data_IF_116735829137
#
_entry.id   IF_116735829137
#
_cell.length_a   1.000
_cell.length_b   1.000
_cell.length_c   1.000
_cell.angle_alpha   90.00
_cell.angle_beta   90.00
_cell.angle_gamma   90.00
#
_symmetry.space_group_name_H-M   'P 1'
#
loop_
_entity.id
_entity.type
_entity.pdbx_description
1 polymer ?
#
# COMPACT_ATOMS: atom_id res chain seq x y z
N UNK A 1 -12.93 -5.27 34.91
CA UNK A 1 -13.40 -6.31 33.85
C UNK A 1 -12.05 -5.93 32.64
N UNK A 2 -11.41 -6.65 32.61
CA UNK A 2 -10.13 -6.41 31.67
C UNK A 2 -10.32 -7.22 30.60
N UNK A 3 -10.37 -6.56 29.74
CA UNK A 3 -10.70 -5.97 28.13
C UNK A 3 -9.58 -5.97 27.59
N UNK A 4 -9.32 -7.27 26.78
CA UNK A 4 -8.56 -7.99 25.81
C UNK A 4 -8.05 -6.71 24.62
N UNK A 5 -7.78 -6.21 25.30
CA UNK A 5 -7.57 -4.85 23.30
C UNK A 5 -7.13 -5.47 22.37
N UNK A 6 -7.13 -6.03 22.03
CA UNK A 6 -6.74 -6.58 20.50
C UNK A 6 -5.86 -5.26 19.82
N UNK A 7 -4.25 -5.47 19.97
CA UNK A 7 -3.98 -4.37 19.40
C UNK A 7 -4.50 -4.21 17.72
N UNK A 8 -4.80 -3.36 17.33
CA UNK A 8 -5.44 -3.14 16.13
C UNK A 8 -4.30 -2.06 15.49
N UNK A 9 -3.20 -3.18 14.49
CA UNK A 9 -2.54 -3.02 13.78
C UNK A 9 -3.05 -1.60 12.54
N UNK A 10 -3.89 -1.00 12.16
CA UNK A 10 -4.13 -0.13 11.03
C UNK A 10 -5.82 0.51 11.05
N UNK A 11 -6.12 1.53 10.48
CA UNK A 11 -7.44 1.33 10.76
C UNK A 11 -7.80 2.44 8.76
N UNK A 12 -8.99 2.27 8.19
CA UNK A 12 -9.23 2.72 6.94
C UNK A 12 -10.32 3.27 7.80
N UNK A 13 -10.65 4.78 6.91
CA UNK A 13 -11.89 5.43 6.79
C UNK A 13 -12.07 5.27 5.73
N UNK A 14 -12.98 5.26 4.93
CA UNK A 14 -13.13 5.78 3.32
C UNK A 14 -13.92 6.97 3.22
N UNK A 15 -14.82 7.36 3.73
CA UNK A 15 -15.21 8.96 3.85
C UNK A 15 -14.69 9.83 4.31
N UNK A 16 -13.61 9.56 4.75
CA UNK A 16 -12.49 10.90 5.45
C UNK A 16 -10.69 10.91 4.84
N UNK A 17 -10.82 9.70 3.48
CA UNK A 17 -9.95 9.67 2.86
C UNK A 17 -8.44 9.48 3.89
N UNK A 18 -8.45 8.55 4.93
CA UNK A 18 -7.55 8.31 5.76
C UNK A 18 -7.06 6.80 5.63
N UNK A 19 -5.95 6.39 5.92
CA UNK A 19 -5.64 5.58 6.66
C UNK A 19 -4.74 5.86 7.72
N UNK A 20 -4.96 5.32 8.72
CA UNK A 20 -4.02 4.96 10.34
C UNK A 20 -3.26 4.24 10.39
N UNK A 21 -1.66 3.86 10.49
CA UNK A 21 -1.15 2.73 11.02
C UNK A 21 -0.17 2.80 12.00
N UNK A 22 -0.53 1.74 12.81
CA UNK A 22 0.26 1.66 14.23
C UNK A 22 2.08 1.85 13.62
N UNK A 23 3.07 2.14 13.87
CA UNK A 23 3.96 2.45 13.24
C UNK A 23 5.03 0.95 13.55
N UNK A 24 4.62 0.02 14.63
CA UNK A 24 5.16 -0.93 14.50
C UNK A 24 4.75 -2.04 13.36
N UNK A 25 3.54 -2.14 13.06
CA UNK A 25 2.90 -2.65 12.16
C UNK A 25 3.34 -2.29 10.24
N UNK A 26 4.33 -1.10 10.52
CA UNK A 26 4.84 -0.43 9.66
C UNK A 26 5.87 -1.69 8.97
N UNK A 27 6.13 -2.23 9.56
CA UNK A 27 7.21 -3.29 9.37
C UNK A 27 7.16 -4.78 7.98
N UNK A 28 5.92 -4.88 7.91
CA UNK A 28 5.44 -5.69 6.93
C UNK A 28 4.37 -5.02 6.38
N UNK A 29 4.33 -5.07 4.96
CA UNK A 29 3.73 -4.81 3.61
C UNK A 29 2.54 -4.73 3.32
N UNK A 30 2.04 -6.35 3.92
CA UNK A 30 0.62 -6.73 4.30
C UNK A 30 -0.04 -5.82 4.62
N UNK A 31 0.16 -5.33 5.84
CA UNK A 31 -0.92 -4.52 6.69
C UNK A 31 -1.22 -3.39 6.13
N UNK A 32 -0.39 -2.26 5.44
CA UNK A 32 -1.02 -1.16 4.79
C UNK A 32 -1.32 -1.72 3.31
N UNK A 33 -1.32 -2.57 2.88
CA UNK A 33 -2.21 -2.93 1.55
C UNK A 33 -3.56 -3.97 2.35
N UNK A 34 -3.74 -4.19 3.17
CA UNK A 34 -4.93 -4.54 3.77
C UNK A 34 -5.88 -3.24 4.05
N UNK A 35 -5.26 -2.53 4.97
CA UNK A 35 -5.84 -1.07 4.83
C UNK A 35 -6.25 -0.05 3.49
N UNK A 36 -5.35 -0.75 2.23
CA UNK A 36 -5.69 -0.10 1.48
C UNK A 36 -6.82 -0.55 0.72
N UNK A 37 -6.98 -1.38 1.04
CA UNK A 37 -8.08 -2.80 0.45
C UNK A 37 -9.57 -2.12 1.22
N UNK A 38 -9.70 -1.50 2.45
CA UNK A 38 -10.68 -1.15 2.95
C UNK A 38 -10.72 0.46 2.66
N UNK A 39 -9.75 1.22 1.95
CA UNK A 39 -10.12 2.37 1.76
C UNK A 39 -10.39 2.54 0.66
N UNK A 40 -10.66 0.94 -0.39
CA UNK A 40 -10.98 0.79 -1.88
C UNK A 40 -11.99 -0.16 -1.44
N UNK A 41 -12.92 0.00 -0.35
CA UNK A 41 -14.21 -0.42 -0.09
C UNK A 41 -14.02 -1.99 -0.43
N UNK A 42 -13.07 -2.85 0.25
CA UNK A 42 -13.04 -4.76 0.47
C UNK A 42 -13.57 -4.49 1.71
N UNK A 43 -14.11 -5.55 1.69
CA UNK A 43 -14.57 -6.18 3.29
C UNK A 43 -13.47 -6.77 3.30
N UNK A 44 -13.03 -7.70 4.76
CA UNK A 44 -12.53 -8.94 5.06
C UNK A 44 -12.98 -10.29 4.73
N UNK A 45 -12.54 -10.98 3.75
CA UNK A 45 -13.02 -12.65 3.19
C UNK A 45 -13.69 -12.89 4.99
N UNK A 46 -13.64 -12.47 5.72
CA UNK A 46 -14.40 -13.50 6.72
C UNK A 46 -15.65 -12.53 7.25
N UNK A 47 -16.15 -11.71 6.09
CA UNK A 47 -17.49 -10.66 6.75
C UNK A 47 -18.82 -11.73 7.40
N UNK A 48 -19.27 -11.30 7.49
CA UNK A 48 -20.55 -12.28 8.25
C UNK A 48 -21.75 -10.71 8.69
N UNK A 49 -21.62 -9.00 8.38
CA UNK A 49 -22.58 -8.65 8.32
C UNK A 49 -23.81 -8.61 7.95
N UNK A 50 -23.86 -9.15 6.68
CA UNK A 50 -24.63 -9.36 5.18
C UNK A 50 -24.87 -10.58 5.35
N UNK A 51 -24.32 -11.81 6.28
CA UNK A 51 -24.88 -13.04 6.61
C UNK A 51 -23.72 -13.93 6.23
N UNK A 52 -24.20 -14.94 6.21
CA UNK A 52 -22.74 -16.17 6.00
C UNK A 52 -22.71 -16.86 4.36
N UNK A 53 -21.55 -16.50 3.82
CA UNK A 53 -21.77 -17.63 2.37
C UNK A 53 -20.77 -18.87 3.04
N UNK A 54 -21.66 -19.72 1.95
CA UNK A 54 -20.95 -21.10 1.81
C UNK A 54 -19.58 -21.48 1.26
N UNK A 55 -19.09 -22.46 1.58
CA UNK A 55 -18.35 -23.40 1.25
C UNK A 55 -18.13 -23.29 -0.29
N UNK A 56 -19.53 -24.05 -0.75
CA UNK A 56 -20.05 -24.03 -1.99
C UNK A 56 -20.25 -22.90 -2.91
N UNK A 57 -20.12 -21.62 -2.69
CA UNK A 57 -20.41 -20.33 -2.74
C UNK A 57 -22.03 -19.99 -2.93
N UNK A 58 -22.29 -20.76 -2.28
CA UNK A 58 -23.68 -20.44 -1.96
C UNK A 58 -23.86 -18.63 -1.19
N UNK A 59 -24.43 -18.08 -1.26
CA UNK A 59 -24.99 -16.69 -1.27
C UNK A 59 -23.52 -15.66 -1.55
N UNK A 60 -22.23 -15.92 -2.09
CA UNK A 60 -21.17 -15.48 -2.07
C UNK A 60 -21.61 -13.79 -2.67
N UNK A 61 -22.74 -13.48 -3.78
CA UNK A 61 -22.98 -12.54 -4.16
C UNK A 61 -23.85 -11.44 -3.59
N UNK A 62 -24.24 -12.01 -2.13
CA UNK A 62 -25.51 -10.70 -0.92
C UNK A 62 -25.06 -11.10 0.41
N UNK A 63 -23.71 -12.29 0.27
CA UNK A 63 -22.74 -12.24 1.84
C UNK A 63 -21.64 -12.48 1.78
N UNK A 64 -20.79 -13.22 2.88
CA UNK A 64 -19.22 -12.81 3.42
C UNK A 64 -19.26 -11.82 2.58
N UNK A 65 -17.95 -11.14 1.98
CA UNK A 65 -17.52 -10.17 1.84
C UNK A 65 -17.96 -9.32 0.05
N UNK A 66 -19.23 -10.14 -0.36
CA UNK A 66 -19.95 -9.83 -1.24
C UNK A 66 -19.21 -10.00 -2.52
N UNK A 67 -18.34 -11.14 -2.45
CA UNK A 67 -17.15 -11.49 -3.94
C UNK A 67 -17.13 -12.87 -3.55
N UNK A 68 -17.45 -13.40 -5.04
CA UNK A 68 -17.62 -14.92 -5.44
C UNK A 68 -16.06 -15.63 -5.53
N UNK A 69 -15.25 -14.94 -6.08
CA UNK A 69 -14.09 -15.54 -6.81
C UNK A 69 -12.94 -15.55 -5.58
N UNK A 70 -13.40 -15.13 -4.10
CA UNK A 70 -12.78 -15.07 -2.36
C UNK A 70 -13.55 -16.54 -2.14
N UNK A 71 -12.77 -17.83 -1.49
CA UNK A 71 -13.51 -18.74 -1.20
C UNK A 71 -13.98 -18.12 0.56
N UNK A 72 -15.47 -19.15 1.06
CA UNK A 72 -15.62 -18.70 2.40
C UNK A 72 -14.31 -18.75 3.43
N UNK A 73 -14.36 -17.56 3.97
CA UNK A 73 -12.87 -17.79 4.96
C UNK A 73 -13.68 -17.86 6.88
N UNK A 74 -13.23 -19.08 7.21
CA UNK A 74 -13.88 -19.11 8.85
C UNK A 74 -13.26 -18.25 9.94
N UNK A 75 -12.55 -17.02 9.54
CA UNK A 75 -11.19 -16.37 10.30
C UNK A 75 -10.30 -16.41 10.40
N UNK A 76 -9.22 -16.63 9.28
CA UNK A 76 -8.48 -17.26 10.11
C UNK A 76 -6.92 -16.65 11.08
N UNK A 77 -7.71 -16.08 11.97
CA UNK A 77 -6.79 -15.40 12.81
C UNK A 77 -6.05 -16.42 13.69
N UNK A 78 -5.05 -16.42 14.06
CA UNK A 78 -4.03 -17.28 14.45
C UNK A 78 -4.13 -18.92 14.39
N UNK A 79 -5.11 -19.18 13.29
CA UNK A 79 -5.06 -20.55 12.32
C UNK A 79 -4.42 -20.67 11.04
N UNK A 80 -3.19 -19.70 10.99
CA UNK A 80 -2.54 -20.29 9.84
C UNK A 80 -1.13 -20.70 9.84
N UNK A 81 -0.41 -21.44 9.62
CA UNK A 81 1.09 -21.43 10.38
C UNK A 81 1.60 -20.58 9.85
N UNK A 82 2.57 -19.95 10.27
CA UNK A 82 3.48 -18.86 10.12
C UNK A 82 4.56 -19.06 9.17
N UNK A 83 5.10 -20.19 9.56
CA UNK A 83 6.41 -20.89 8.53
C UNK A 83 5.88 -21.07 7.25
N UNK A 84 4.82 -21.95 6.92
CA UNK A 84 4.29 -22.66 5.87
C UNK A 84 3.21 -21.84 4.71
N UNK A 85 2.26 -20.72 5.69
CA UNK A 85 1.43 -20.54 5.35
C UNK A 85 0.03 -21.43 4.77
N UNK A 86 -0.11 -22.21 5.37
CA UNK A 86 -0.99 -23.33 5.46
C UNK A 86 -2.33 -23.51 6.41
N UNK A 87 -3.21 -23.29 6.35
CA UNK A 87 -4.61 -23.38 7.34
C UNK A 87 -4.75 -24.88 7.59
N UNK A 88 -4.43 -25.10 8.98
CA UNK A 88 -4.61 -25.73 9.76
C UNK A 88 -5.83 -26.07 10.28
N UNK A 89 -6.85 -25.35 10.26
CA UNK A 89 -8.15 -25.38 10.97
C UNK A 89 -9.01 -26.68 10.10
N UNK A 90 -9.97 -27.34 11.19
CA UNK A 90 -10.73 -28.06 10.45
C UNK A 90 -12.12 -28.03 10.69
N UNK A 91 -12.47 -26.23 10.42
CA UNK A 91 -14.09 -25.94 9.98
C UNK A 91 -14.66 -26.14 9.52
N UNK A 92 -16.12 -26.51 9.74
CA UNK A 92 -17.07 -27.11 8.53
C UNK A 92 -17.54 -25.62 8.55
N UNK A 93 -18.47 -25.40 7.65
CA UNK A 93 -19.80 -24.54 7.52
C UNK A 93 -21.20 -25.20 8.17
N UNK A 94 -22.21 -24.27 7.98
CA UNK A 94 -23.18 -25.12 8.10
C UNK A 94 -23.87 -26.44 7.76
N UNK A 95 -23.10 -26.01 5.71
CA UNK A 95 -23.59 -27.35 5.32
C UNK A 95 -22.82 -28.45 5.26
N UNK A 96 -21.82 -28.93 6.31
CA UNK A 96 -20.85 -29.35 6.31
C UNK A 96 -19.69 -30.07 5.78
N UNK A 97 -19.22 -28.77 4.63
CA UNK A 97 -18.26 -28.73 4.07
C UNK A 97 -16.80 -28.15 4.98
N UNK A 98 -15.64 -28.38 4.80
CA UNK A 98 -14.60 -28.23 5.04
C UNK A 98 -14.15 -26.76 4.49
N UNK A 99 -13.68 -25.83 5.32
CA UNK A 99 -13.37 -24.06 4.76
C UNK A 99 -12.21 -24.55 4.02
N UNK A 100 -11.90 -24.38 2.83
CA UNK A 100 -10.53 -24.05 2.06
C UNK A 100 -9.97 -22.53 1.52
N UNK A 101 -10.14 -21.90 2.82
CA UNK A 101 -9.81 -20.79 2.61
C UNK A 101 -8.42 -20.18 2.06
N UNK A 102 -8.31 -18.53 1.65
CA UNK A 102 -7.25 -18.23 0.84
C UNK A 102 -6.00 -17.67 1.78
N UNK A 103 -5.56 -18.65 2.30
CA UNK A 103 -4.12 -17.61 3.35
C UNK A 103 -3.28 -16.75 2.75
N UNK A 104 -3.36 -16.56 1.24
CA UNK A 104 -2.36 -15.61 0.83
C UNK A 104 -3.14 -14.43 1.02
N UNK A 105 -4.22 -14.00 0.80
CA UNK A 105 -5.79 -13.25 0.27
C UNK A 105 -5.23 -11.53 1.43
N UNK A 106 -5.17 -10.63 1.11
CA UNK A 106 -4.52 -9.44 1.86
C UNK A 106 -5.48 -8.95 2.87
N UNK A 107 -6.62 -9.47 2.16
CA UNK A 107 -8.21 -9.42 3.20
C UNK A 107 -8.43 -10.16 3.86
N UNK A 108 -7.34 -11.03 4.48
CA UNK A 108 -7.76 -12.07 5.71
C UNK A 108 -7.16 -11.75 6.27
N UNK A 109 -7.52 -12.65 7.67
CA UNK A 109 -6.73 -12.46 9.27
C UNK A 109 -5.55 -13.39 9.03
N UNK A 110 -5.10 -14.30 7.85
CA UNK A 110 -4.04 -14.13 7.98
C UNK A 110 -2.94 -14.37 8.09
N UNK A 111 -2.01 -14.77 8.45
CA UNK A 111 -0.32 -14.36 9.72
C UNK A 111 -0.12 -13.44 8.33
N UNK A 112 0.51 -11.85 8.67
CA UNK A 112 1.01 -11.11 8.06
C UNK A 112 2.27 -11.32 6.83
N UNK A 113 2.77 -12.28 7.05
CA UNK A 113 4.12 -12.73 6.02
C UNK A 113 3.59 -13.39 5.03
N UNK A 114 2.34 -13.85 5.25
CA UNK A 114 1.64 -15.15 4.24
C UNK A 114 0.71 -14.49 3.35
N UNK A 115 0.16 -13.22 3.35
CA UNK A 115 -0.61 -12.04 2.92
C UNK A 115 0.02 -11.42 1.40
N UNK A 116 0.02 -11.74 0.34
CA UNK A 116 0.59 -10.76 -0.89
C UNK A 116 -0.27 -10.83 -2.16
N UNK A 117 -1.88 -11.30 -1.89
CA UNK A 117 -2.73 -10.78 -3.15
C UNK A 117 -3.78 -10.40 -2.84
N UNK A 118 -4.51 -9.60 -3.82
CA UNK A 118 -5.68 -9.43 -4.21
C UNK A 118 -6.65 -10.48 -5.01
N UNK A 119 -7.64 -10.96 -4.75
CA UNK A 119 -8.17 -11.59 -5.81
C UNK A 119 -8.58 -10.89 -6.96
N UNK A 120 -9.01 -11.65 -8.24
CA UNK A 120 -9.54 -10.31 -9.33
C UNK A 120 -10.95 -9.52 -8.71
N UNK A 121 -12.02 -9.99 -8.51
CA UNK A 121 -13.20 -9.12 -8.24
C UNK A 121 -12.88 -8.23 -6.96
N UNK A 122 -11.82 -8.59 -6.25
CA UNK A 122 -11.33 -7.54 -5.49
C UNK A 122 -10.49 -6.65 -6.15
N UNK A 123 -9.90 -6.38 -7.03
CA UNK A 123 -9.21 -6.00 -7.80
C UNK A 123 -10.06 -4.98 -8.63
N UNK A 124 -11.18 -5.62 -8.98
CA UNK A 124 -12.00 -5.00 -9.76
C UNK A 124 -13.47 -4.21 -8.95
N UNK A 125 -13.49 -4.76 -7.69
CA UNK A 125 -14.56 -3.65 -6.70
C UNK A 125 -13.39 -2.27 -6.52
N UNK A 126 -12.37 -2.36 -5.81
CA UNK A 126 -11.17 -1.30 -5.75
C UNK A 126 -11.37 -0.46 -6.93
N UNK A 127 -11.18 -0.68 -8.43
CA UNK A 127 -11.36 -0.35 -9.51
C UNK A 127 -12.42 0.46 -9.59
N UNK A 128 -13.50 0.12 -9.51
CA UNK A 128 -14.88 0.46 -9.55
C UNK A 128 -15.25 1.69 -8.31
N UNK A 129 -14.83 1.13 -7.31
CA UNK A 129 -14.99 2.20 -5.81
C UNK A 129 -14.07 3.55 -6.30
N UNK A 130 -13.15 3.50 -6.90
CA UNK A 130 -12.34 4.54 -7.42
C UNK A 130 -12.66 5.51 -8.39
N UNK A 131 -13.22 4.73 -9.57
CA UNK A 131 -13.30 5.33 -10.53
C UNK A 131 -15.19 6.24 -10.24
N UNK A 132 -16.03 5.25 -9.08
CA UNK A 132 -17.30 6.13 -8.69
C UNK A 132 -16.68 7.24 -7.69
N UNK A 133 -15.69 7.12 -7.26
CA UNK A 133 -15.66 7.93 -5.54
C UNK A 133 -14.18 9.30 -5.91
N UNK A 134 -13.39 8.62 -6.65
CA UNK A 134 -12.32 9.28 -6.50
C UNK A 134 -12.48 11.22 -6.76
N UNK A 135 -12.63 11.64 -5.91
CA UNK A 135 -12.69 13.13 -5.81
C UNK A 135 -11.38 13.74 -5.66
N UNK A 136 -10.53 13.06 -5.02
CA UNK A 136 -9.26 13.41 -4.76
C UNK A 136 -7.82 12.76 -5.24
N UNK A 137 -8.00 11.29 -5.59
CA UNK A 137 -7.09 10.50 -5.77
C UNK A 137 -6.81 10.87 -7.55
N UNK A 138 -6.91 11.63 -7.92
CA UNK A 138 -6.67 12.27 -9.50
C UNK A 138 -5.12 11.46 -10.05
N UNK A 139 -5.21 10.92 -11.14
CA UNK A 139 -4.25 10.50 -11.74
C UNK A 139 -4.37 11.72 -12.45
N UNK A 140 -3.10 12.67 -12.58
CA UNK A 140 -2.84 13.52 -13.90
C UNK A 140 -3.37 13.10 -15.16
N UNK A 141 -4.41 13.43 -15.83
CA UNK A 141 -4.67 13.05 -17.32
C UNK A 141 -3.69 13.94 -18.06
N UNK A 142 -3.45 13.12 -19.17
CA UNK A 142 -2.24 13.53 -20.09
C UNK A 142 -2.79 14.99 -21.10
N UNK A 143 -4.10 15.12 -20.99
CA UNK A 143 -4.86 16.19 -21.89
C UNK A 143 -4.45 17.98 -21.13
N UNK A 144 -4.50 17.67 -19.62
CA UNK A 144 -3.88 18.95 -18.88
C UNK A 144 -2.71 18.70 -18.57
N UNK A 145 -1.85 17.71 -18.82
CA UNK A 145 -0.55 17.95 -18.83
C UNK A 145 0.46 18.91 -19.48
N UNK A 146 0.02 19.50 -20.69
CA UNK A 146 0.94 20.32 -21.69
C UNK A 146 0.67 21.50 -20.77
N UNK A 147 -0.11 22.17 -20.27
CA UNK A 147 -0.33 23.15 -18.72
C UNK A 147 0.23 23.06 -17.54
N UNK A 148 0.27 22.16 -16.93
CA UNK A 148 0.46 21.41 -15.70
C UNK A 148 2.04 21.07 -15.67
N UNK A 149 2.75 20.42 -16.86
CA UNK A 149 4.18 19.97 -17.22
C UNK A 149 5.25 21.13 -16.55
N UNK A 150 5.11 22.04 -16.83
CA UNK A 150 5.71 23.30 -17.27
C UNK A 150 6.47 23.56 -15.64
N UNK A 151 5.62 22.82 -14.88
CA UNK A 151 6.67 23.01 -13.24
C UNK A 151 6.94 21.74 -12.80
N UNK A 152 8.11 21.43 -12.82
CA UNK A 152 8.68 19.98 -12.07
C UNK A 152 8.34 20.44 -10.58
N UNK A 153 7.66 19.38 -10.46
CA UNK A 153 7.75 19.42 -8.60
C UNK A 153 8.00 17.23 -8.22
N UNK A 154 8.45 17.40 -6.64
CA UNK A 154 8.69 16.16 -6.53
C UNK A 154 8.73 15.95 -4.93
N UNK A 155 8.96 14.82 -4.44
CA UNK A 155 8.79 14.57 -3.42
C UNK A 155 9.90 13.77 -2.82
N UNK A 156 10.55 13.09 -1.67
CA UNK A 156 11.85 13.03 -0.95
C UNK A 156 11.36 12.10 -0.02
N UNK A 157 11.38 10.65 0.21
CA UNK A 157 11.01 10.09 1.39
C UNK A 157 12.06 9.03 1.53
N UNK A 158 12.49 8.72 2.68
CA UNK A 158 11.64 8.73 4.18
C UNK A 158 12.35 10.28 4.09
N UNK A 159 12.34 11.19 5.06
CA UNK A 159 12.87 12.68 5.41
C UNK A 159 12.57 12.57 6.76
N UNK A 160 13.69 12.08 7.95
CA UNK A 160 14.99 11.95 7.70
C UNK A 160 15.30 10.67 7.17
N UNK A 161 16.29 10.17 6.52
CA UNK A 161 16.70 8.70 5.73
C UNK A 161 18.01 8.16 6.48
N UNK A 162 18.11 7.54 6.48
CA UNK A 162 19.61 6.10 6.83
C UNK A 162 20.23 6.00 6.17
N UNK A 163 19.54 5.26 4.62
CA UNK A 163 20.46 4.56 3.25
C UNK A 163 20.13 5.00 2.52
N UNK A 164 19.09 4.56 1.58
CA UNK A 164 17.98 5.06 0.60
C UNK A 164 17.55 6.23 1.05
N UNK A 165 17.60 7.19 0.15
CA UNK A 165 16.35 7.82 -0.14
C UNK A 165 15.56 7.93 -1.49
N UNK A 166 14.20 7.67 -1.26
CA UNK A 166 13.20 7.54 -2.84
C UNK A 166 13.26 9.19 -3.36
N UNK A 167 12.66 8.79 -4.89
CA UNK A 167 12.44 9.69 -5.59
C UNK A 167 11.03 9.66 -5.82
N UNK A 168 10.23 10.75 -5.88
CA UNK A 168 8.90 10.25 -7.23
C UNK A 168 8.75 11.97 -7.32
N UNK A 169 8.21 12.38 -8.98
CA UNK A 169 7.80 13.38 -9.36
C UNK A 169 6.64 13.45 -10.19
N UNK A 170 6.32 14.26 -10.65
CA UNK A 170 4.81 14.81 -11.03
C UNK A 170 4.56 14.30 -12.48
N UNK A 171 6.02 13.76 -13.14
CA UNK A 171 5.97 13.72 -14.34
C UNK A 171 5.95 11.91 -14.57
N UNK A 172 6.12 11.68 -15.91
CA UNK A 172 5.42 10.10 -16.62
C UNK A 172 7.18 9.42 -15.54
N UNK A 173 7.03 7.78 -15.92
CA UNK A 173 7.77 6.63 -14.98
C UNK A 173 9.18 6.40 -15.89
N UNK A 174 8.91 6.63 -17.03
CA UNK A 174 10.29 6.60 -17.89
C UNK A 174 10.94 7.79 -18.30
N UNK A 175 10.40 9.46 -17.53
CA UNK A 175 11.26 10.10 -17.37
C UNK A 175 12.55 10.41 -17.02
N UNK A 176 13.66 10.71 -17.70
CA UNK A 176 15.04 10.62 -17.34
C UNK A 176 15.39 12.53 -16.04
N UNK A 177 15.93 12.13 -14.92
CA UNK A 177 16.50 13.24 -14.74
C UNK A 177 18.05 13.33 -14.23
N UNK A 178 18.49 15.07 -14.16
CA UNK A 178 19.64 14.70 -13.88
C UNK A 178 19.52 15.02 -11.94
N UNK A 179 19.77 14.39 -11.77
CA UNK A 179 20.54 14.53 -10.15
C UNK A 179 21.66 15.45 -9.80
N UNK A 180 21.35 15.92 -8.53
CA UNK A 180 22.81 16.45 -8.02
C UNK A 180 22.77 16.26 -6.51
N UNK A 181 23.16 15.51 -5.68
CA UNK A 181 23.12 15.89 -3.92
C UNK A 181 24.20 17.22 -3.45
N UNK A 182 23.88 18.26 -3.01
CA UNK A 182 24.69 19.31 -2.69
C UNK A 182 24.84 19.58 -1.24
N UNK A 183 26.07 19.84 -0.74
CA UNK A 183 25.62 19.82 0.54
C UNK A 183 25.36 21.17 1.48
N UNK A 184 25.25 22.06 2.11
CA UNK A 184 25.34 23.21 2.71
C UNK A 184 26.17 24.28 2.54
N UNK A 185 27.55 24.02 1.99
CA UNK A 185 28.15 24.56 1.38
C UNK A 185 28.07 25.01 -0.21
N UNK A 186 27.15 24.06 -0.62
CA UNK A 186 26.86 24.36 -2.24
C UNK A 186 28.02 23.15 -3.01
N UNK A 187 28.33 22.52 -2.28
CA UNK A 187 29.84 21.39 -3.06
C UNK A 187 28.40 19.91 -3.56
N UNK A 188 28.89 19.76 -4.61
CA UNK A 188 28.39 18.65 -5.07
C UNK A 188 29.31 17.55 -4.24
N UNK A 189 28.37 16.30 -3.86
CA UNK A 189 28.68 15.25 -3.41
C UNK A 189 28.27 14.23 -4.51
N UNK A 190 27.34 14.21 -4.94
CA UNK A 190 27.10 13.05 -5.99
C UNK A 190 26.03 13.90 -7.01
N UNK A 191 26.47 13.03 -8.73
CA UNK A 191 25.86 13.79 -9.34
C UNK A 191 25.30 12.15 -10.02
N UNK A 192 23.91 12.23 -11.11
CA UNK A 192 23.78 10.98 -11.98
C UNK A 192 22.26 10.86 -12.31
N UNK A 193 22.35 10.64 -13.29
CA UNK A 193 20.53 10.33 -13.79
C UNK A 193 19.82 9.24 -13.26
N UNK A 194 18.98 9.67 -13.30
CA UNK A 194 17.87 8.68 -11.93
C UNK A 194 16.18 8.81 -13.19
N UNK A 195 15.51 8.10 -12.90
CA UNK A 195 13.98 7.80 -13.07
C UNK A 195 13.61 8.55 -12.12
N UNK A 196 11.93 8.42 -12.37
CA UNK A 196 11.32 8.36 -11.57
C UNK A 196 11.07 7.47 -10.72
N UNK A 197 10.54 7.69 -9.37
CA UNK A 197 10.28 6.51 -8.72
C UNK A 197 11.07 5.78 -8.53
N UNK A 198 12.33 6.26 -8.07
CA UNK A 198 13.54 5.53 -8.14
C UNK A 198 14.48 5.96 -6.33
N UNK A 199 15.12 4.58 -6.15
CA UNK A 199 15.64 5.46 -4.83
C UNK A 199 17.30 5.47 -5.23
N UNK A 200 17.67 6.22 -4.38
CA UNK A 200 19.32 6.68 -4.32
C UNK A 200 19.86 6.61 -3.00
N UNK A 201 21.18 5.76 -2.91
CA UNK A 201 21.82 5.19 -2.11
C UNK A 201 22.71 6.46 -1.55
N UNK A 202 22.37 6.88 -0.40
CA UNK A 202 23.27 8.10 0.30
C UNK A 202 24.14 7.45 1.55
N UNK A 203 24.55 5.98 1.85
CA UNK A 203 25.11 5.71 2.97
C UNK A 203 26.64 5.95 3.08
N UNK A 204 27.36 6.59 2.13
CA UNK A 204 28.41 7.52 1.94
C UNK A 204 28.12 9.15 2.41
N UNK A 205 27.51 9.21 2.51
CA UNK A 205 26.93 10.75 3.30
C UNK A 205 27.05 10.67 4.92
N UNK A 206 27.66 11.74 5.21
CA UNK A 206 27.93 11.43 6.69
C UNK A 206 26.47 12.46 7.27
N UNK A 207 26.10 12.15 8.26
CA UNK A 207 24.99 12.29 9.23
C UNK A 207 25.17 14.32 9.14
N UNK A 208 24.05 15.40 8.22
CA UNK A 208 23.79 16.19 8.28
C UNK A 208 22.42 16.62 7.15
N UNK A 209 22.57 17.88 6.99
CA UNK A 209 21.43 18.67 5.89
C UNK A 209 22.19 18.51 4.18
N UNK A 210 20.98 17.89 3.63
CA UNK A 210 21.74 18.06 2.54
C UNK A 210 20.31 18.65 1.60
N UNK A 211 20.93 18.54 0.12
CA UNK A 211 19.95 19.42 -0.65
C UNK A 211 19.88 18.52 -2.17
N UNK A 212 18.57 17.37 -2.32
CA UNK A 212 18.36 16.94 -3.43
C UNK A 212 17.78 17.85 -4.54
N UNK A 213 18.93 18.09 -5.91
CA UNK A 213 18.56 18.93 -6.79
C UNK A 213 18.42 18.62 -8.21
N UNK A 214 16.96 18.51 -8.61
CA UNK A 214 16.76 18.14 -9.99
C UNK A 214 16.66 18.98 -11.25
N UNK A 215 17.50 18.46 -12.01
CA UNK A 215 17.17 19.62 -13.34
C UNK A 215 16.20 18.92 -14.45
N UNK A 216 15.60 19.22 -15.12
CA UNK A 216 14.55 18.41 -16.33
C UNK A 216 14.21 19.37 -17.35
N UNK A 217 15.02 19.69 -18.54
CA UNK A 217 14.65 20.27 -19.54
C UNK A 217 15.68 21.70 -18.76
N UNK A 218 15.06 23.19 -18.82
CA UNK A 218 15.17 23.94 -18.29
C UNK A 218 15.39 24.89 -16.47
N UNK A 219 14.22 23.55 -15.95
CA UNK A 219 14.38 23.56 -14.66
C UNK A 219 15.31 23.08 -13.79
N UNK A 220 14.94 23.71 -12.49
CA UNK A 220 15.78 23.38 -11.81
C UNK A 220 15.19 22.91 -10.10
N UNK A 221 14.72 21.98 -9.53
CA UNK A 221 14.00 22.33 -8.37
C UNK A 221 14.61 21.74 -7.28
N UNK A 222 15.17 21.92 -5.77
CA UNK A 222 15.92 21.83 -4.89
C UNK A 222 14.78 21.36 -3.58
N UNK A 223 15.19 20.31 -3.19
CA UNK A 223 14.23 19.91 -1.71
C UNK A 223 15.04 20.02 -0.58
N UNK A 224 15.25 19.93 0.37
CA UNK A 224 15.83 19.60 1.15
C UNK A 224 15.65 18.63 2.05
N UNK A 225 16.86 17.60 2.07
CA UNK A 225 16.79 16.16 3.29
C UNK A 225 17.48 16.23 4.22
N UNK A 226 17.66 15.29 5.42
CA UNK A 226 18.16 15.21 6.33
C UNK A 226 19.00 13.92 6.36
N UNK A 227 19.93 13.52 6.52
CA UNK A 227 20.79 12.39 6.73
C UNK A 227 20.79 11.85 8.28
N UNK A 228 20.23 10.77 8.35
CA UNK A 228 20.00 10.67 10.19
C UNK A 228 21.21 9.55 10.33
#
# INVERSE_FOLDING_TARGET
MTGVVSELCGYAHEIKDRIVLRNSCCENYSTLAHELGHYFSLLHTHETVFGLEYVNGTNCENRGDLLCDTPADPNLNNIVNSNNCQYVGQQLDPLGYYYSPDERNIMSYSHPDCRDRFSIDQIIQMKNFFNYNSKNLHCIIDTELSLLINNLDFILFPNPVQSNIGFASNLPNETVFDLSIIDVFGKIILKKEIKNFSYVDINSLSIGTYFFQIKYNQQVVTKKFIKA
#
